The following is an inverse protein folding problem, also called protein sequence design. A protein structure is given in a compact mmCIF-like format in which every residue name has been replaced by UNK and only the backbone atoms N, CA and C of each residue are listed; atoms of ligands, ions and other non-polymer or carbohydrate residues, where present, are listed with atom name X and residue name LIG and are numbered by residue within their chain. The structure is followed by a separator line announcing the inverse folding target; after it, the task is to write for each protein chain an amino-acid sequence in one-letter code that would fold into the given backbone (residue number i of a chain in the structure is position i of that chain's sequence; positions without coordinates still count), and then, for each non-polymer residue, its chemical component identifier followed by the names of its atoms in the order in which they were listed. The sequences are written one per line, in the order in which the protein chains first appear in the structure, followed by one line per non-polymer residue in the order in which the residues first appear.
data_IF_247320059535
#
_entry.id   IF_247320059535
#
_cell.length_a   1.000
_cell.length_b   1.000
_cell.length_c   1.000
_cell.angle_alpha   90.00
_cell.angle_beta   90.00
_cell.angle_gamma   90.00
#
_symmetry.space_group_name_H-M   'P 1'
#
loop_
_entity.id
_entity.type
_entity.pdbx_description
1 polymer ?
#
# COMPACT_ATOMS: atom_id res chain seq x y z
N UNK A 1 4.63 17.70 9.86
CA UNK A 1 5.59 16.64 9.63
C UNK A 1 4.76 15.64 9.70
N UNK A 2 4.89 14.52 8.40
CA UNK A 2 3.95 13.43 8.20
C UNK A 2 5.40 12.46 8.04
N UNK A 3 4.42 11.24 8.41
CA UNK A 3 5.26 9.73 8.85
C UNK A 3 5.22 9.01 7.24
N UNK A 4 4.98 9.77 6.05
CA UNK A 4 5.17 8.84 5.02
C UNK A 4 6.77 8.62 3.51
N UNK A 5 7.18 7.48 3.67
CA UNK A 5 8.08 7.33 2.58
C UNK A 5 8.26 8.48 1.64
N UNK A 6 9.44 8.66 1.63
CA UNK A 6 9.83 9.36 0.13
C UNK A 6 9.78 8.65 -1.01
N UNK A 7 9.49 8.95 -2.10
CA UNK A 7 9.52 8.66 -3.70
C UNK A 7 11.03 7.55 -3.65
N UNK A 8 12.28 8.35 -2.71
CA UNK A 8 13.55 6.92 -3.12
C UNK A 8 13.12 6.02 -1.87
N UNK A 9 12.67 5.96 -0.92
CA UNK A 9 12.69 5.14 0.04
C UNK A 9 11.34 4.22 -0.51
N UNK A 10 10.53 4.49 -1.41
CA UNK A 10 9.06 4.30 -1.85
C UNK A 10 9.98 3.27 -2.57
N UNK A 11 10.68 3.17 -3.72
CA UNK A 11 12.04 2.68 -4.57
C UNK A 11 12.78 1.17 -4.03
N UNK A 12 12.95 1.73 -2.71
CA UNK A 12 13.75 0.51 -2.29
C UNK A 12 13.37 -0.30 -1.65
N UNK A 13 11.55 0.06 -1.26
CA UNK A 13 10.72 -1.33 -0.46
C UNK A 13 10.94 -2.34 -1.19
N UNK A 14 10.82 -2.15 -2.75
CA UNK A 14 10.93 -3.35 -3.85
C UNK A 14 9.64 -3.59 -4.05
N UNK A 15 8.81 -3.10 -4.04
CA UNK A 15 6.92 -3.36 -4.49
C UNK A 15 7.06 -3.64 -5.97
N UNK A 16 6.36 -4.76 -6.13
CA UNK A 16 6.57 -5.30 -7.74
C UNK A 16 5.95 -4.26 -8.55
N UNK A 17 5.31 -3.28 -8.37
CA UNK A 17 5.21 -1.92 -9.05
C UNK A 17 4.51 -1.05 -8.11
N UNK A 18 5.13 0.28 -8.09
CA UNK A 18 4.19 1.68 -7.25
C UNK A 18 4.45 3.31 -8.43
N UNK A 19 3.10 3.45 -8.48
CA UNK A 19 2.80 4.63 -9.08
C UNK A 19 2.91 5.80 -8.93
N UNK A 20 2.80 6.83 -8.97
CA UNK A 20 2.89 8.30 -8.53
C UNK A 20 2.38 8.84 -7.41
N UNK A 21 2.73 10.09 -7.07
CA UNK A 21 1.72 10.21 -5.88
C UNK A 21 1.69 9.16 -4.91
N UNK A 22 2.29 8.43 -4.64
CA UNK A 22 2.18 6.93 -3.64
C UNK A 22 2.57 7.74 -2.28
N UNK A 23 1.88 7.43 -1.07
CA UNK A 23 1.86 8.25 0.51
C UNK A 23 1.52 6.70 1.31
N UNK A 24 2.86 6.03 1.52
CA UNK A 24 2.63 5.28 2.48
C UNK A 24 3.62 4.96 3.68
N UNK A 25 2.61 5.40 5.01
CA UNK A 25 3.36 5.46 6.33
C UNK A 25 4.32 5.01 6.37
N UNK A 26 5.65 5.35 6.71
CA UNK A 26 7.10 4.48 7.73
C UNK A 26 6.41 3.45 8.88
N UNK A 27 5.14 3.53 9.57
CA UNK A 27 4.54 3.09 10.58
C UNK A 27 3.56 2.13 10.33
N UNK A 28 3.45 1.43 8.96
CA UNK A 28 2.68 -0.02 8.38
C UNK A 28 4.16 -0.51 7.92
N UNK A 29 3.30 -2.02 8.33
CA UNK A 29 4.11 -3.49 8.25
C UNK A 29 3.82 -3.38 6.48
N UNK A 30 4.48 -3.87 5.77
CA UNK A 30 4.50 -4.32 4.85
C UNK A 30 5.71 -6.00 4.41
N UNK A 31 4.86 -6.64 4.10
CA UNK A 31 5.31 -8.23 4.08
C UNK A 31 5.44 -8.71 2.80
N UNK A 32 6.34 -9.06 2.10
CA UNK A 32 6.48 -9.55 0.21
C UNK A 32 5.92 -8.88 -0.43
N UNK A 33 7.13 -7.43 -0.65
CA UNK A 33 6.56 -6.31 -1.21
C UNK A 33 6.68 -6.28 -2.51
N UNK A 34 7.53 -7.56 -3.24
CA UNK A 34 7.82 -8.36 -4.65
C UNK A 34 6.12 -8.45 -4.94
N UNK A 35 5.41 -8.70 -4.12
CA UNK A 35 3.69 -9.21 -4.50
C UNK A 35 2.82 -8.50 -4.52
N UNK A 36 3.12 -6.51 -4.32
CA UNK A 36 2.38 -6.04 -3.74
C UNK A 36 2.28 -4.54 -4.76
N UNK A 37 1.56 -4.41 -5.49
CA UNK A 37 1.61 -3.32 -6.86
C UNK A 37 0.26 -2.42 -5.97
N UNK A 38 0.91 -1.13 -6.80
CA UNK A 38 0.30 -0.07 -5.96
C UNK A 38 0.21 1.12 -6.96
N UNK A 39 -1.57 1.86 -7.68
CA UNK A 39 -1.47 2.72 -8.54
C UNK A 39 -1.16 3.80 -7.97
N UNK A 40 -1.67 4.71 -8.86
CA UNK A 40 -1.49 6.56 -8.46
C UNK A 40 -2.14 6.99 -7.70
N UNK A 41 -1.85 7.94 -6.74
CA UNK A 41 -2.54 9.02 -6.08
C UNK A 41 -3.48 7.92 -4.90
N UNK A 42 -2.17 6.81 -4.28
CA UNK A 42 -2.45 5.70 -2.72
C UNK A 42 -2.37 6.76 -1.69
N UNK A 43 -3.21 6.27 -0.81
CA UNK A 43 -2.48 6.47 0.71
C UNK A 43 -2.48 5.64 1.79
N UNK A 44 -1.70 5.23 2.36
CA UNK A 44 -1.62 4.27 2.86
C UNK A 44 -1.06 4.62 4.75
N UNK A 45 -2.27 4.63 5.52
CA UNK A 45 -1.80 5.22 7.10
C UNK A 45 -1.05 4.49 8.06
N UNK A 46 -0.76 4.59 9.10
CA UNK A 46 -0.04 4.35 10.19
C UNK A 46 -0.76 2.83 10.66
N UNK A 47 -0.05 1.76 10.84
CA UNK A 47 -0.03 0.99 11.64
C UNK A 47 -0.85 -0.13 10.53
N UNK A 48 -0.84 -0.10 9.18
CA UNK A 48 -2.00 -1.03 8.31
C UNK A 48 -0.83 -2.33 8.32
N UNK A 49 -1.17 -3.45 7.92
CA UNK A 49 -0.78 -4.38 7.17
C UNK A 49 -0.91 -4.60 6.00
N UNK A 50 0.06 -4.91 5.17
CA UNK A 50 -0.17 -5.61 3.78
C UNK A 50 0.98 -6.95 3.58
N UNK A 51 0.73 -7.83 3.53
CA UNK A 51 0.91 -9.27 3.75
C UNK A 51 0.35 -10.02 2.71
N UNK A 52 1.63 -10.30 1.61
CA UNK A 52 1.17 -11.71 0.76
C UNK A 52 0.35 -10.71 -0.92
N UNK A 53 -0.05 -11.46 -1.74
CA UNK A 53 -0.40 -10.96 -2.64
C UNK A 53 -1.47 -10.01 -2.75
N UNK A 54 -0.95 -7.91 -3.45
CA UNK A 54 -1.84 -7.57 -2.79
C UNK A 54 -2.10 -7.14 -4.36
N UNK A 55 -2.92 -6.14 -5.09
CA UNK A 55 -3.31 -4.86 -6.02
C UNK A 55 -3.90 -4.05 -6.10
N UNK A 56 -3.47 -2.95 -5.81
CA UNK A 56 -4.40 -1.72 -5.51
C UNK A 56 -4.66 -0.61 -6.67
N UNK A 57 -5.34 -0.48 -6.75
CA UNK A 57 -5.71 0.67 -8.36
C UNK A 57 -5.63 1.82 -7.45
N UNK A 58 -6.14 2.80 -8.49
CA UNK A 58 -5.59 4.54 -8.46
C UNK A 58 -6.70 5.06 -7.32
N UNK A 59 -6.45 6.37 -6.85
CA UNK A 59 -7.24 7.40 -5.96
C UNK A 59 -7.69 6.74 -4.42
N UNK A 60 -7.11 5.30 -4.53
CA UNK A 60 -7.76 5.05 -3.07
C UNK A 60 -6.73 5.31 -1.08
N UNK A 61 -7.49 5.17 -0.61
CA UNK A 61 -7.18 5.71 0.59
C UNK A 61 -7.38 4.12 1.11
N UNK A 62 -6.35 3.89 2.16
CA UNK A 62 -6.45 2.74 2.86
C UNK A 62 -6.07 3.21 4.29
N UNK A 63 -7.12 3.24 5.29
CA UNK A 63 -7.18 3.88 6.76
C UNK A 63 -6.01 3.17 7.67
N UNK A 64 -5.63 3.79 8.53
CA UNK A 64 -4.75 3.00 9.97
C UNK A 64 -5.61 2.21 10.31
N UNK A 65 -4.68 1.35 11.00
CA UNK A 65 -5.22 0.02 11.65
C UNK A 65 -5.78 -1.19 10.33
N UNK A 66 -5.67 -0.94 9.38
CA UNK A 66 -6.46 -1.89 8.16
C UNK A 66 -5.15 -2.85 7.95
N UNK A 67 -5.63 -4.01 8.07
CA UNK A 67 -5.18 -5.43 7.57
C UNK A 67 -5.40 -5.80 6.70
N UNK A 68 -4.50 -6.14 4.88
CA UNK A 68 -4.75 -6.72 4.20
C UNK A 68 -4.17 -8.01 4.05
N UNK A 69 -4.48 -9.03 4.14
CA UNK A 69 -3.75 -10.22 4.14
C UNK A 69 -4.31 -11.21 2.66
N UNK A 70 -3.42 -11.02 1.94
CA UNK A 70 -3.36 -11.50 0.77
C UNK A 70 -3.30 -13.31 0.07
N UNK A 71 -2.12 -13.69 1.21
CA UNK A 71 -1.97 -14.57 1.13
C UNK A 71 -0.92 -15.01 -0.20
N UNK A 72 -1.43 -16.57 -1.11
CA UNK A 72 -1.32 -16.57 -2.24
C UNK A 72 -2.02 -16.34 -3.04
N UNK A 73 -3.26 -16.23 -2.85
CA UNK A 73 -4.42 -16.07 -4.29
C UNK A 73 -4.84 -14.06 -4.38
N UNK A 74 -4.26 -13.91 -3.00
CA UNK A 74 -4.10 -12.00 -3.35
C UNK A 74 -5.81 -11.40 -2.84
N UNK A 75 -5.37 -10.21 -2.82
CA UNK A 75 -6.15 -8.92 -2.38
C UNK A 75 -6.61 -8.03 -3.57
N UNK A 76 -7.81 -8.11 -4.15
CA UNK A 76 -7.27 -6.71 -5.40
C UNK A 76 -8.34 -5.87 -4.72
N UNK A 77 -8.20 -4.58 -5.03
CA UNK A 77 -8.60 -2.97 -5.15
C UNK A 77 -9.11 -2.42 -6.25
N UNK A 78 -9.92 -2.46 -7.11
CA UNK A 78 -9.72 -1.05 -8.25
C UNK A 78 -10.05 0.13 -8.15
N UNK A 79 -9.62 1.02 -8.89
CA UNK A 79 -9.51 2.82 -8.91
C UNK A 79 -10.68 2.89 -8.21
N UNK A 80 -10.53 3.92 -7.54
CA UNK A 80 -11.59 4.84 -6.59
C UNK A 80 -12.00 3.65 -5.10
N UNK A 81 -11.53 2.84 -5.25
CA UNK A 81 -12.05 2.02 -4.07
C UNK A 81 -10.94 2.60 -2.47
N UNK A 82 -11.79 2.44 -1.68
CA UNK A 82 -11.45 2.88 -0.11
C UNK A 82 -11.86 2.05 0.91
N UNK A 83 -10.83 2.12 2.06
CA UNK A 83 -11.41 1.39 3.38
C UNK A 83 -11.16 2.25 3.98
N UNK A 84 -12.40 2.25 4.72
CA UNK A 84 -12.04 2.47 6.55
C UNK A 84 -11.45 1.90 7.87
N UNK A 85 -11.07 3.07 8.87
CA UNK A 85 -11.01 2.50 10.16
C UNK A 85 -12.06 1.59 10.52
#
# INVERSE_FOLDING_TARGET
MNSFYSQEELKQIGFLSVGKNVLVSKKASIYNPSAISVGNHVRIDDFCILSGKITIGSYSHISAYTALYGGEVGIEMHDFANISA
#
